data_IF_562558491635
#
_entry.id   IF_562558491635
#
_cell.length_a   1.000
_cell.length_b   1.000
_cell.length_c   1.000
_cell.angle_alpha   90.00
_cell.angle_beta   90.00
_cell.angle_gamma   90.00
#
_symmetry.space_group_name_H-M   'P 1'
#
loop_
_entity.id
_entity.type
_entity.pdbx_description
1 polymer ?
#
# COMPACT_ATOMS: atom_id res chain seq x y z
N UNK A 1 16.02 62.44 -14.90
CA UNK A 1 16.40 61.22 -14.34
C UNK A 1 15.66 60.44 -13.46
N UNK A 2 14.02 60.52 -13.73
CA UNK A 2 13.13 59.61 -12.64
C UNK A 2 12.71 58.58 -13.69
N UNK A 3 13.33 57.57 -14.42
CA UNK A 3 13.24 56.41 -15.14
C UNK A 3 13.24 55.36 -14.42
N UNK A 4 14.14 55.33 -13.81
CA UNK A 4 14.84 53.92 -13.38
C UNK A 4 14.95 53.35 -11.75
N UNK A 5 13.88 53.88 -11.17
CA UNK A 5 13.46 52.87 -10.25
C UNK A 5 12.49 52.58 -9.89
N UNK A 6 11.75 52.71 -10.72
CA UNK A 6 10.34 51.37 -10.50
C UNK A 6 10.47 50.12 -11.72
N UNK A 7 11.69 50.33 -12.34
CA UNK A 7 12.19 48.67 -13.30
C UNK A 7 12.81 48.37 -12.37
N UNK A 8 13.82 48.31 -11.91
CA UNK A 8 14.87 47.83 -10.99
C UNK A 8 13.85 47.38 -9.82
N UNK A 9 12.55 47.90 -8.90
CA UNK A 9 12.21 47.03 -7.85
C UNK A 9 11.10 46.14 -9.03
N UNK A 10 10.36 46.74 -9.65
CA UNK A 10 9.70 44.96 -10.35
C UNK A 10 10.70 43.60 -10.53
N UNK A 11 11.97 44.53 -10.95
CA UNK A 11 12.38 43.36 -11.31
C UNK A 11 13.23 42.54 -9.89
N UNK A 12 13.39 43.14 -9.02
CA UNK A 12 13.81 42.59 -7.80
C UNK A 12 12.72 41.72 -6.77
N UNK A 13 11.40 42.58 -7.28
CA UNK A 13 10.05 41.49 -6.89
C UNK A 13 9.94 40.33 -7.67
N UNK A 14 10.01 40.51 -9.21
CA UNK A 14 10.76 38.99 -9.66
C UNK A 14 11.35 38.34 -9.40
N UNK A 15 12.41 38.21 -9.05
CA UNK A 15 13.74 37.43 -8.38
C UNK A 15 13.64 36.96 -6.99
N UNK A 16 12.66 38.00 -5.91
CA UNK A 16 12.32 37.49 -4.60
C UNK A 16 11.61 36.31 -4.43
N UNK A 17 10.58 36.61 -5.71
CA UNK A 17 9.19 35.92 -5.83
C UNK A 17 9.97 34.28 -6.39
N UNK A 18 10.80 34.57 -7.23
CA UNK A 18 11.30 33.13 -8.30
C UNK A 18 12.28 32.71 -7.12
N UNK A 19 13.05 33.26 -6.05
CA UNK A 19 13.92 32.34 -5.43
C UNK A 19 12.78 31.67 -3.84
N UNK A 20 11.74 32.72 -3.90
CA UNK A 20 10.61 31.61 -2.79
C UNK A 20 10.28 30.90 -3.20
N UNK A 21 9.87 30.83 -4.42
CA UNK A 21 9.19 29.62 -5.24
C UNK A 21 10.56 28.55 -5.33
N UNK A 22 11.90 29.05 -5.90
CA UNK A 22 12.58 27.88 -5.36
C UNK A 22 12.74 27.33 -4.18
N UNK A 23 12.81 28.09 -3.12
CA UNK A 23 13.04 27.79 -1.55
C UNK A 23 11.82 27.25 -1.60
N UNK A 24 10.77 27.00 -1.51
CA UNK A 24 9.47 26.69 -1.38
C UNK A 24 9.69 24.94 -1.57
N UNK A 25 9.95 24.99 -2.83
CA UNK A 25 10.47 24.09 -3.48
C UNK A 25 11.21 23.09 -2.76
N UNK A 26 12.91 23.42 -2.23
CA UNK A 26 14.00 23.25 -1.43
C UNK A 26 13.31 22.62 -0.45
N UNK A 27 12.22 22.69 0.09
CA UNK A 27 11.62 22.88 1.73
C UNK A 27 10.55 21.86 1.46
N UNK A 28 10.23 21.33 0.90
CA UNK A 28 9.41 19.73 0.43
C UNK A 28 10.60 18.87 0.83
N UNK A 29 10.17 18.37 2.44
CA UNK A 29 11.02 17.37 2.43
C UNK A 29 11.19 16.38 1.62
N UNK A 30 12.35 16.05 0.92
CA UNK A 30 12.48 14.57 0.23
C UNK A 30 11.68 13.98 1.12
N UNK A 31 10.58 13.26 0.75
CA UNK A 31 9.69 12.42 1.50
C UNK A 31 10.49 11.03 1.60
N UNK A 32 11.43 10.83 2.03
CA UNK A 32 12.21 9.22 2.09
C UNK A 32 10.97 8.34 2.77
N UNK A 33 11.76 7.43 1.13
CA UNK A 33 11.09 6.15 1.42
C UNK A 33 10.67 5.74 2.91
N UNK A 34 9.59 5.36 3.06
CA UNK A 34 8.58 5.05 4.57
C UNK A 34 8.90 3.69 4.17
N UNK A 35 9.35 2.93 5.04
CA UNK A 35 8.91 1.06 5.30
C UNK A 35 8.31 0.91 5.74
N UNK A 36 7.09 0.17 6.11
CA UNK A 36 6.21 -0.44 7.41
C UNK A 36 6.69 -0.76 8.48
N UNK A 37 6.66 -0.19 9.35
CA UNK A 37 6.69 -0.61 10.75
C UNK A 37 5.08 -0.04 11.64
N UNK A 38 5.05 -0.65 12.91
CA UNK A 38 3.79 -0.14 13.43
C UNK A 38 4.14 1.51 13.81
N UNK A 39 5.51 2.03 13.99
CA UNK A 39 5.41 3.53 14.62
C UNK A 39 4.63 4.25 12.67
N UNK A 40 5.06 3.71 11.50
CA UNK A 40 5.08 4.64 10.42
C UNK A 40 3.42 4.66 10.18
N UNK A 41 3.15 2.73 10.61
CA UNK A 41 1.54 2.79 10.69
C UNK A 41 0.51 3.67 11.33
N UNK A 42 0.93 3.82 12.60
CA UNK A 42 0.23 4.65 13.34
C UNK A 42 -1.28 4.04 13.94
N UNK A 43 -1.15 2.68 14.16
CA UNK A 43 -2.99 2.64 14.76
C UNK A 43 -3.20 3.46 15.39
N UNK A 44 -4.82 3.22 15.15
CA UNK A 44 -5.63 3.82 15.92
C UNK A 44 -6.09 3.04 16.92
N UNK A 45 -6.66 3.92 18.24
CA UNK A 45 -6.89 3.19 19.38
C UNK A 45 -7.68 1.84 19.53
N UNK A 46 -9.01 1.92 18.24
CA UNK A 46 -9.49 0.78 17.84
C UNK A 46 -8.94 -0.28 16.87
N UNK A 47 -7.95 -0.18 16.44
CA UNK A 47 -7.13 -0.68 15.11
C UNK A 47 -6.94 -1.87 15.66
N UNK A 48 -7.33 -2.97 15.50
CA UNK A 48 -6.81 -4.29 16.24
C UNK A 48 -4.88 -4.17 15.73
N UNK A 49 -4.37 -4.93 16.56
CA UNK A 49 -2.93 -5.12 15.87
C UNK A 49 -2.32 -6.71 16.07
N UNK A 50 -2.17 -7.35 14.61
CA UNK A 50 -1.94 -8.66 15.16
C UNK A 50 -0.67 -9.13 15.16
N UNK A 51 -0.01 -9.58 16.49
CA UNK A 51 1.53 -9.97 16.76
C UNK A 51 1.91 -11.48 16.06
N UNK A 52 3.50 -11.46 16.16
CA UNK A 52 3.72 -12.35 15.04
C UNK A 52 4.20 -13.51 16.39
N UNK A 53 3.72 -14.76 15.88
CA UNK A 53 3.66 -15.78 17.40
C UNK A 53 4.51 -16.95 16.35
N UNK A 54 5.64 -17.09 16.27
CA UNK A 54 6.46 -18.14 15.75
C UNK A 54 6.34 -19.82 15.93
N UNK A 55 5.66 -20.18 17.22
CA UNK A 55 5.07 -21.68 17.36
C UNK A 55 3.53 -21.62 16.69
N UNK A 56 2.91 -20.25 16.31
CA UNK A 56 2.09 -20.63 15.43
C UNK A 56 2.46 -20.80 13.79
N UNK A 57 3.63 -19.88 13.75
CA UNK A 57 4.09 -20.59 12.10
C UNK A 57 4.53 -21.43 12.06
N UNK A 58 5.58 -22.16 13.16
CA UNK A 58 6.37 -23.56 12.85
C UNK A 58 6.90 -23.67 11.38
N UNK A 59 6.99 -24.83 10.86
CA UNK A 59 7.42 -25.32 9.82
C UNK A 59 7.25 -24.66 8.24
N UNK A 60 5.79 -23.82 8.39
CA UNK A 60 5.18 -23.48 7.37
C UNK A 60 5.79 -22.35 6.60
N UNK A 61 6.88 -21.27 7.36
CA UNK A 61 7.61 -20.59 6.80
C UNK A 61 9.06 -20.70 7.86
N UNK A 62 9.87 -20.94 6.50
CA UNK A 62 11.42 -21.22 6.72
C UNK A 62 12.34 -19.90 6.43
N UNK A 63 11.40 -18.81 5.77
CA UNK A 63 12.17 -17.89 5.58
C UNK A 63 12.31 -17.22 6.45
N UNK A 64 13.46 -16.33 7.25
CA UNK A 64 13.87 -15.49 8.05
C UNK A 64 13.38 -14.23 7.30
N UNK A 65 13.69 -13.63 5.97
CA UNK A 65 13.25 -12.46 5.89
C UNK A 65 11.60 -12.42 6.23
N UNK A 66 10.72 -13.17 5.94
CA UNK A 66 9.43 -13.09 6.64
C UNK A 66 8.97 -13.15 7.68
N UNK A 67 9.61 -13.70 9.14
CA UNK A 67 9.83 -13.67 10.06
C UNK A 67 10.04 -12.39 10.53
N UNK A 68 11.04 -11.49 9.38
CA UNK A 68 11.70 -10.26 10.10
C UNK A 68 10.58 -9.16 9.69
N UNK A 69 10.21 -9.08 8.68
CA UNK A 69 9.39 -8.17 8.21
C UNK A 69 7.78 -7.97 9.12
N UNK A 70 7.84 -9.38 9.27
CA UNK A 70 6.51 -8.91 10.10
C UNK A 70 6.62 -9.40 12.14
N UNK A 71 7.83 -9.15 12.01
CA UNK A 71 8.25 -8.79 13.86
C UNK A 71 7.67 -7.67 14.70
N UNK A 72 7.33 -6.90 13.82
CA UNK A 72 6.77 -5.63 14.55
C UNK A 72 4.91 -5.95 14.72
N UNK A 73 4.51 -6.95 14.24
CA UNK A 73 3.36 -7.30 13.91
C UNK A 73 2.82 -6.48 12.83
N UNK A 74 0.98 -6.77 12.37
CA UNK A 74 0.47 -6.16 11.45
C UNK A 74 -1.06 -5.63 11.60
N UNK A 75 -1.66 -4.90 11.09
CA UNK A 75 -3.06 -4.70 11.46
C UNK A 75 -3.69 -5.79 11.25
N UNK A 76 -4.98 -6.16 11.69
CA UNK A 76 -5.85 -7.01 11.08
C UNK A 76 -6.35 -6.89 10.03
N UNK A 77 -6.89 -5.53 9.73
CA UNK A 77 -7.70 -5.20 8.23
C UNK A 77 -6.32 -3.80 7.47
N UNK A 78 -6.42 -4.13 6.40
CA UNK A 78 -5.56 -3.37 5.49
C UNK A 78 -6.51 -3.13 3.90
N UNK A 79 -6.46 -1.74 3.81
CA UNK A 79 -6.99 -0.99 2.29
C UNK A 79 -6.03 -2.12 1.46
N UNK A 80 -6.98 -2.31 0.06
CA UNK A 80 -8.35 -2.56 -0.02
C UNK A 80 -8.89 -3.34 0.64
N UNK A 81 -10.61 -3.48 1.44
CA UNK A 81 -10.92 -4.11 1.68
C UNK A 81 -11.17 -5.50 1.90
N UNK A 82 -9.08 -5.58 2.45
CA UNK A 82 -8.41 -6.56 2.76
C UNK A 82 -8.13 -6.88 4.48
N UNK A 83 -7.88 -8.51 5.04
CA UNK A 83 -7.41 -8.33 6.28
C UNK A 83 -6.39 -9.92 5.98
N UNK A 84 -5.48 -9.61 7.09
CA UNK A 84 -4.97 -10.60 7.83
C UNK A 84 -5.32 -11.71 8.14
N UNK A 85 -4.98 -12.95 8.18
CA UNK A 85 -5.43 -13.67 9.07
C UNK A 85 -5.56 -14.06 10.46
N UNK A 86 -6.24 -14.54 11.16
CA UNK A 86 -6.28 -14.49 12.49
C UNK A 86 -6.36 -15.37 13.29
N UNK A 87 -5.54 -15.49 14.36
CA UNK A 87 -5.88 -16.69 15.70
C UNK A 87 -5.48 -16.03 16.73
N UNK A 88 -6.75 -15.68 17.61
CA UNK A 88 -6.60 -14.96 18.38
C UNK A 88 -6.31 -13.33 18.19
N UNK A 89 -5.03 -12.87 19.01
CA UNK A 89 -4.35 -11.87 19.21
C UNK A 89 -3.04 -11.80 17.78
N UNK A 90 -2.53 -13.09 17.35
CA UNK A 90 -1.65 -13.41 16.23
C UNK A 90 -2.18 -13.45 15.03
N UNK A 91 -1.04 -12.89 14.25
CA UNK A 91 -0.83 -13.61 12.40
C UNK A 91 -1.48 -14.77 12.57
N UNK A 92 -2.34 -15.44 11.55
CA UNK A 92 -2.57 -16.84 11.20
C UNK A 92 -1.96 -17.27 9.87
N UNK A 93 -0.97 -18.59 9.90
CA UNK A 93 -0.46 -18.82 8.55
C UNK A 93 -1.31 -20.13 8.51
N UNK A 94 -1.63 -20.71 6.78
CA UNK A 94 -1.73 -22.13 6.71
C UNK A 94 -1.83 -22.58 5.46
N UNK A 95 -2.07 -24.07 5.00
CA UNK A 95 -1.73 -23.94 3.67
C UNK A 95 -3.10 -23.97 2.82
N UNK A 96 -3.11 -23.82 1.49
CA UNK A 96 -4.04 -23.71 0.87
C UNK A 96 -5.05 -24.34 0.84
N UNK A 97 -4.49 -25.49 1.03
CA UNK A 97 -5.21 -26.90 1.23
C UNK A 97 -5.97 -27.08 2.82
N UNK A 98 -5.15 -26.60 3.73
CA UNK A 98 -5.62 -26.46 5.22
C UNK A 98 -6.87 -25.72 5.24
N UNK A 99 -6.25 -24.35 4.35
CA UNK A 99 -7.79 -23.07 4.56
C UNK A 99 -9.16 -23.19 3.85
N UNK A 100 -9.32 -24.58 2.79
CA UNK A 100 -10.47 -24.73 1.77
C UNK A 100 -10.59 -26.10 2.72
N UNK A 101 -10.19 -26.50 3.17
CA UNK A 101 -10.47 -28.10 3.36
C UNK A 101 -10.42 -29.27 2.66
N UNK A 102 -9.57 -28.88 1.51
CA UNK A 102 -9.04 -29.18 0.22
C UNK A 102 -7.98 -29.96 -0.18
N UNK A 103 -7.94 -31.13 -1.29
CA UNK A 103 -6.50 -31.27 -1.71
C UNK A 103 -6.35 -30.54 -3.22
N UNK A 104 -5.61 -29.33 -3.24
CA UNK A 104 -5.26 -28.97 -4.75
C UNK A 104 -3.67 -29.32 -5.21
N UNK A 105 -3.94 -29.34 -6.35
CA UNK A 105 -2.71 -29.67 -6.96
C UNK A 105 -1.06 -28.36 -6.42
N UNK A 106 -0.46 -28.39 -5.46
CA UNK A 106 0.59 -27.76 -4.91
C UNK A 106 0.07 -26.72 -4.07
N UNK A 107 -0.93 -26.97 -3.08
CA UNK A 107 -1.61 -26.49 -2.26
C UNK A 107 -1.35 -26.46 -0.81
N UNK A 108 -0.18 -27.01 -0.82
CA UNK A 108 0.83 -27.24 0.60
C UNK A 108 2.14 -26.00 -0.07
N UNK A 109 2.16 -25.67 -1.41
CA UNK A 109 3.28 -24.61 -1.15
C UNK A 109 2.74 -22.85 -1.58
N UNK A 110 1.14 -22.94 -1.37
CA UNK A 110 1.13 -21.97 -1.04
C UNK A 110 0.43 -21.57 0.58
N UNK A 111 1.25 -20.53 1.13
CA UNK A 111 1.18 -19.95 2.98
C UNK A 111 0.08 -19.22 2.55
N UNK A 112 -1.43 -19.51 2.91
CA UNK A 112 -2.39 -18.31 3.35
C UNK A 112 -1.84 -17.70 4.70
N UNK A 113 -2.11 -16.29 4.16
CA UNK A 113 -2.16 -15.41 5.67
C UNK A 113 -3.25 -14.19 5.46
N UNK A 114 -4.09 -13.94 4.60
CA UNK A 114 -5.33 -13.00 4.65
C UNK A 114 -6.20 -13.06 3.26
N UNK A 115 -6.82 -12.31 3.40
CA UNK A 115 -7.57 -12.36 2.32
C UNK A 115 -8.14 -10.78 1.81
N UNK A 116 -8.66 -11.07 0.36
CA UNK A 116 -9.70 -9.72 -0.05
C UNK A 116 -10.77 -9.48 0.38
N UNK A 117 -11.66 -10.05 1.44
CA UNK A 117 -12.39 -9.86 1.84
C UNK A 117 -14.07 -10.38 0.89
N UNK A 118 -13.63 -10.92 -0.41
CA UNK A 118 -14.43 -11.30 -1.17
C UNK A 118 -14.00 -13.30 -1.23
N UNK A 119 -13.22 -13.62 -0.87
CA UNK A 119 -12.83 -15.09 -0.68
C UNK A 119 -12.10 -15.75 -1.31
N UNK A 120 -10.77 -14.62 -1.87
CA UNK A 120 -9.46 -14.44 -2.33
C UNK A 120 -8.70 -14.77 -1.65
N UNK A 121 -7.89 -15.87 -1.21
CA UNK A 121 -6.86 -15.95 -0.11
C UNK A 121 -5.46 -15.38 -0.94
N UNK A 122 -4.83 -14.13 0.08
CA UNK A 122 -3.41 -13.99 0.17
C UNK A 122 -2.62 -14.93 0.11
N UNK A 123 -1.57 -15.39 -0.23
CA UNK A 123 -0.89 -16.53 -0.53
C UNK A 123 0.80 -15.74 -0.85
N UNK A 124 1.58 -16.46 -0.09
CA UNK A 124 2.98 -16.47 0.11
C UNK A 124 3.18 -17.90 -0.68
N UNK A 125 3.79 -17.65 -2.37
CA UNK A 125 3.77 -19.07 -3.42
C UNK A 125 5.15 -19.64 -3.00
N UNK A 126 5.66 -20.45 -2.25
CA UNK A 126 6.56 -21.40 -2.20
C UNK A 126 7.79 -21.71 -3.55
N UNK A 127 6.55 -21.64 -4.51
CA UNK A 127 7.04 -22.24 -5.68
C UNK A 127 7.95 -21.44 -6.34
N UNK A 128 7.77 -20.18 -6.03
CA UNK A 128 8.32 -18.87 -7.05
C UNK A 128 8.81 -17.41 -6.16
N UNK A 129 10.07 -18.04 -5.27
CA UNK A 129 10.62 -16.91 -4.59
C UNK A 129 10.02 -16.52 -3.68
N UNK A 130 8.90 -16.76 -2.78
CA UNK A 130 8.01 -16.63 -1.83
C UNK A 130 7.85 -15.10 -2.38
N UNK A 131 6.92 -14.89 -3.37
CA UNK A 131 6.71 -14.04 -4.37
C UNK A 131 4.69 -13.75 -3.24
N UNK A 132 4.27 -13.08 -3.39
CA UNK A 132 2.90 -12.77 -3.01
C UNK A 132 1.84 -12.82 -4.06
N UNK A 133 0.91 -13.67 -4.14
CA UNK A 133 -0.37 -13.45 -4.97
C UNK A 133 -1.45 -13.57 -4.38
N UNK A 134 -2.33 -13.30 -4.62
CA UNK A 134 -4.29 -13.62 -4.58
C UNK A 134 -4.58 -14.48 -5.60
N UNK A 135 -4.92 -15.74 -4.82
CA UNK A 135 -5.68 -16.65 -5.65
C UNK A 135 -7.22 -16.69 -5.72
N UNK A 136 -7.60 -16.16 -7.06
CA UNK A 136 -8.76 -15.36 -7.45
C UNK A 136 -9.66 -16.68 -8.00
N UNK A 137 -10.18 -17.08 -7.51
CA UNK A 137 -11.18 -18.39 -7.88
C UNK A 137 -12.26 -18.33 -8.30
N UNK A 138 -12.72 -17.06 -8.66
CA UNK A 138 -14.01 -16.64 -9.22
C UNK A 138 -13.71 -16.82 -10.71
N UNK A 139 -12.14 -16.22 -10.89
CA UNK A 139 -11.59 -15.77 -12.24
C UNK A 139 -10.49 -17.44 -12.92
N UNK A 140 -10.54 -18.05 -11.64
CA UNK A 140 -9.55 -19.68 -11.32
C UNK A 140 -7.97 -19.11 -12.35
N UNK A 141 -7.63 -18.17 -11.27
CA UNK A 141 -6.33 -17.64 -11.74
C UNK A 141 -5.41 -16.94 -10.28
N UNK A 142 -3.95 -17.14 -10.60
CA UNK A 142 -3.25 -16.95 -9.98
C UNK A 142 -2.68 -15.04 -10.12
N UNK A 143 -3.09 -14.37 -9.54
CA UNK A 143 -2.87 -12.91 -9.59
C UNK A 143 -1.20 -12.12 -9.10
N UNK A 144 -0.86 -11.30 -9.49
CA UNK A 144 0.66 -11.08 -8.85
C UNK A 144 0.48 -9.80 -8.10
N UNK A 145 1.28 -9.91 -6.82
CA UNK A 145 0.63 -8.63 -6.00
C UNK A 145 2.07 -8.16 -5.93
N UNK A 146 3.26 -8.76 -4.99
CA UNK A 146 4.19 -7.96 -4.93
C UNK A 146 5.28 -9.36 -4.88
N UNK A 147 6.97 -8.87 -4.89
CA UNK A 147 7.84 -10.04 -5.11
C UNK A 147 8.36 -10.53 -3.92
N UNK A 148 7.82 -9.99 -2.86
CA UNK A 148 8.15 -10.57 -1.39
C UNK A 148 7.16 -9.58 -0.37
N UNK A 149 7.56 -10.23 1.07
CA UNK A 149 6.53 -9.98 2.22
C UNK A 149 6.66 -8.39 2.62
N UNK A 150 8.14 -7.94 2.21
CA UNK A 150 8.40 -6.33 2.67
C UNK A 150 7.55 -5.57 1.53
N UNK A 151 7.77 -5.96 0.13
CA UNK A 151 7.57 -4.84 -0.45
C UNK A 151 5.75 -5.00 -0.65
N UNK A 152 4.74 -6.22 -0.35
CA UNK A 152 3.25 -6.18 0.29
C UNK A 152 3.02 -5.23 1.45
N UNK A 153 3.80 -5.25 2.45
CA UNK A 153 3.51 -4.45 3.56
C UNK A 153 4.01 -2.68 3.26
N UNK A 154 4.97 -2.44 2.84
CA UNK A 154 5.67 -1.26 2.30
C UNK A 154 4.40 -0.56 1.22
N UNK A 155 3.73 -1.63 0.10
CA UNK A 155 2.57 -1.14 -0.81
C UNK A 155 1.60 -1.28 0.28
N UNK A 156 1.28 -1.65 1.36
CA UNK A 156 -0.66 -1.27 2.12
C UNK A 156 0.12 -0.54 2.82
N UNK A 157 1.31 0.49 3.44
CA UNK A 157 1.26 1.30 4.22
C UNK A 157 1.55 2.60 3.06
N UNK A 158 1.87 2.76 1.92
CA UNK A 158 1.87 3.49 0.99
C UNK A 158 0.28 3.65 0.64
N UNK A 159 -0.70 2.49 0.53
CA UNK A 159 -1.96 2.78 0.23
C UNK A 159 -2.69 3.61 1.48
N UNK A 160 -2.46 3.23 2.65
CA UNK A 160 -3.25 3.55 3.64
C UNK A 160 -2.86 5.30 4.02
N UNK A 161 -1.68 5.39 3.59
CA UNK A 161 -0.93 6.89 3.47
C UNK A 161 -2.01 7.39 2.63
N UNK A 162 -2.28 7.10 1.11
CA UNK A 162 -2.94 7.96 0.75
C UNK A 162 -4.41 7.99 1.20
N UNK A 163 -5.08 6.93 1.67
CA UNK A 163 -6.18 7.63 2.24
C UNK A 163 -6.80 8.21 3.29
N UNK A 164 -5.29 8.11 3.99
CA UNK A 164 -4.92 9.26 5.37
C UNK A 164 -4.93 10.99 4.56
N UNK A 165 -4.30 10.76 3.49
CA UNK A 165 -4.37 12.17 2.65
C UNK A 165 -5.35 12.50 2.59
N UNK A 166 -6.03 11.36 1.21
CA UNK A 166 -7.78 11.79 1.15
C UNK A 166 -8.38 12.36 2.35
N UNK A 167 -8.72 11.54 3.33
CA UNK A 167 -9.45 11.86 4.17
C UNK A 167 -9.04 13.35 5.27
N UNK A 168 -8.05 13.30 5.28
CA UNK A 168 -7.45 14.89 6.00
C UNK A 168 -7.94 16.04 4.77
N UNK A 169 -7.76 16.32 3.41
CA UNK A 169 -8.02 16.92 2.66
C UNK A 169 -9.39 17.27 2.01
N UNK A 170 -10.43 16.42 2.11
CA UNK A 170 -11.66 16.39 1.57
C UNK A 170 -12.84 16.02 2.65
N UNK A 171 -12.45 15.23 3.63
CA UNK A 171 -13.37 14.78 4.63
C UNK A 171 -13.27 13.17 4.79
N UNK A 172 -13.62 12.80 5.72
CA UNK A 172 -13.77 11.29 6.45
C UNK A 172 -14.52 10.60 5.09
N UNK A 173 -15.10 10.72 4.28
CA UNK A 173 -15.84 10.06 3.52
C UNK A 173 -15.53 10.12 2.59
N UNK A 174 -14.96 10.78 1.83
CA UNK A 174 -13.69 11.27 0.81
C UNK A 174 -13.33 10.34 -0.51
N UNK A 175 -12.72 9.07 0.23
CA UNK A 175 -12.02 7.60 -0.79
C UNK A 175 -13.74 7.56 -1.31
N UNK A 176 -15.00 7.01 -0.46
CA UNK A 176 -16.05 6.67 -1.02
C UNK A 176 -16.53 7.38 -1.59
N UNK A 177 -16.86 8.55 -1.62
CA UNK A 177 -17.31 9.78 -2.46
C UNK A 177 -16.39 10.31 -3.66
N UNK A 178 -15.41 9.27 -3.71
CA UNK A 178 -14.41 9.99 -4.76
C UNK A 178 -13.87 11.20 -4.99
N UNK A 179 -13.55 12.01 -3.97
CA UNK A 179 -13.62 13.28 -3.74
C UNK A 179 -12.07 13.49 -4.21
N UNK A 180 -11.04 12.52 -3.73
CA UNK A 180 -9.62 12.51 -4.42
C UNK A 180 -9.05 12.75 -5.76
N UNK A 181 -7.82 13.57 -5.69
CA UNK A 181 -7.92 14.62 -7.20
C UNK A 181 -6.86 13.27 -7.91
N UNK A 182 -6.32 13.72 -9.69
CA UNK A 182 -5.22 12.68 -10.26
C UNK A 182 -4.11 13.19 -9.58
N UNK A 183 -3.37 14.39 -8.85
CA UNK A 183 -2.52 14.76 -8.27
C UNK A 183 -2.28 13.39 -7.00
N UNK A 184 -3.32 13.33 -6.00
CA UNK A 184 -3.45 12.35 -4.81
C UNK A 184 -3.27 10.61 -5.91
N UNK A 185 -3.77 10.67 -6.93
CA UNK A 185 -3.13 9.25 -7.34
C UNK A 185 -1.94 8.90 -7.93
N UNK A 186 -1.46 10.19 -8.51
CA UNK A 186 -0.31 10.48 -9.04
C UNK A 186 1.36 10.46 -7.93
N UNK A 187 0.45 10.67 -6.95
CA UNK A 187 1.48 11.05 -5.01
C UNK A 187 1.39 9.15 -4.90
N UNK A 188 0.33 8.39 -4.79
CA UNK A 188 0.16 7.17 -4.43
C UNK A 188 1.48 6.42 -5.43
N UNK A 189 1.18 6.32 -6.89
CA UNK A 189 2.08 5.52 -7.89
C UNK A 189 3.66 6.18 -7.77
N UNK A 190 4.05 7.43 -7.17
CA UNK A 190 5.39 7.46 -7.14
C UNK A 190 5.88 7.12 -5.68
N UNK A 191 4.43 6.46 -4.63
CA UNK A 191 4.81 5.62 -3.45
C UNK A 191 5.42 4.34 -4.03
N UNK A 192 4.68 3.53 -4.98
CA UNK A 192 4.75 2.75 -5.15
C UNK A 192 6.09 2.41 -6.19
N UNK A 193 6.41 3.08 -7.09
CA UNK A 193 7.70 3.74 -7.72
C UNK A 193 9.08 3.39 -6.56
N UNK A 194 9.30 3.75 -6.03
CA UNK A 194 9.63 3.79 -4.92
C UNK A 194 10.26 2.65 -3.72
N UNK A 195 8.90 2.17 -3.82
CA UNK A 195 8.84 0.21 -3.41
C UNK A 195 9.76 -0.67 -4.19
N UNK A 196 8.89 -0.48 -5.65
CA UNK A 196 9.55 -1.68 -6.89
C UNK A 196 9.28 -0.25 -7.68
N UNK A 197 10.27 -0.10 -8.72
CA UNK A 197 10.26 0.79 -10.23
C UNK A 197 9.25 -0.03 -11.03
N UNK A 198 9.09 -0.85 -11.35
CA UNK A 198 7.94 -1.63 -11.88
C UNK A 198 7.07 -2.29 -11.41
N UNK A 199 6.42 -1.96 -10.18
CA UNK A 199 5.44 -2.74 -9.28
C UNK A 199 4.26 -2.70 -9.84
N UNK A 200 3.69 -1.43 -10.99
CA UNK A 200 2.74 -1.11 -11.49
C UNK A 200 2.07 -2.18 -13.27
N UNK A 201 3.42 -2.44 -13.31
CA UNK A 201 3.69 -3.10 -14.62
C UNK A 201 3.89 -4.76 -14.14
N UNK A 202 4.34 -5.30 -13.03
CA UNK A 202 4.61 -6.04 -12.47
C UNK A 202 3.87 -6.69 -11.71
N UNK A 203 2.60 -5.86 -10.63
CA UNK A 203 1.78 -6.53 -9.79
C UNK A 203 0.56 -6.07 -11.29
N UNK A 204 -0.52 -7.45 -11.03
CA UNK A 204 -1.86 -7.20 -11.75
C UNK A 204 -2.90 -6.40 -10.39
N UNK A 205 -2.68 -6.83 -9.32
CA UNK A 205 -3.30 -6.23 -8.35
C UNK A 205 -2.96 -4.89 -7.72
N UNK A 206 -1.93 -4.92 -7.51
CA UNK A 206 -1.82 -2.98 -7.55
C UNK A 206 -2.61 -2.19 -8.71
N UNK A 207 -2.11 -2.44 -10.19
CA UNK A 207 -2.73 -1.76 -11.52
C UNK A 207 -4.17 -1.93 -11.21
N UNK A 208 -4.53 -2.79 -11.10
CA UNK A 208 -6.15 -2.69 -11.01
C UNK A 208 -6.74 -1.82 -9.89
N UNK A 209 -5.86 -2.00 -8.50
CA UNK A 209 -6.46 -1.23 -7.86
C UNK A 209 -6.05 0.58 -8.20
N UNK A 210 -5.25 1.36 -8.77
CA UNK A 210 -4.92 1.94 -9.56
C UNK A 210 -6.05 2.55 -10.52
N UNK A 211 -5.96 1.60 -11.34
CA UNK A 211 -7.26 1.61 -12.82
C UNK A 211 -8.59 1.72 -12.24
N UNK A 212 -9.22 1.35 -11.36
CA UNK A 212 -10.17 1.34 -10.30
C UNK A 212 -10.54 2.70 -9.67
N UNK A 213 -9.43 3.23 -8.96
CA UNK A 213 -9.00 5.02 -8.39
C UNK A 213 -9.54 5.44 -9.60
N UNK A 214 -9.05 5.41 -10.81
CA UNK A 214 -9.34 6.31 -11.87
C UNK A 214 -10.46 6.60 -12.73
N UNK A 215 -10.48 5.26 -12.63
CA UNK A 215 -12.30 4.59 -13.43
C UNK A 215 -13.60 5.80 -12.42
N UNK A 216 -13.12 5.08 -10.88
CA UNK A 216 -14.39 5.91 -10.08
C UNK A 216 -13.95 7.35 -10.14
N UNK A 217 -12.64 7.90 -10.08
CA UNK A 217 -12.59 9.64 -10.22
C UNK A 217 -13.49 9.94 -11.57
N UNK A 218 -13.57 9.36 -12.38
CA UNK A 218 -13.89 9.69 -13.77
C UNK A 218 -15.77 9.62 -13.76
N UNK A 219 -16.39 8.99 -12.98
CA UNK A 219 -17.46 8.14 -12.83
C UNK A 219 -18.14 9.17 -11.97
N UNK A 220 -17.52 10.07 -11.24
CA UNK A 220 -18.29 10.80 -9.94
C UNK A 220 -18.73 12.27 -10.79
N UNK A 221 -19.63 12.20 -11.02
CA UNK A 221 -20.23 13.95 -11.69
C UNK A 221 -19.60 15.11 -11.14
N UNK A 222 -18.85 15.72 -11.64
CA UNK A 222 -18.10 16.81 -11.15
C UNK A 222 -19.37 17.70 -11.16
N UNK A 223 -19.38 17.81 -9.67
CA UNK A 223 -20.12 18.85 -8.83
C UNK A 223 -19.24 20.08 -8.66
#
# INVERSE_FOLDING_TARGET
MVENLEEIKIDLFQFIRISLEWMVNLCVPKQSYMKFSKENWRPHEYEEWLELNLDLIGNLISDNKVVKALNDGVPESFAPFSSFNRKESFIYFQTLNDYFDKNFENGLEYIVFGSDGAGNPFCINKLNNSEIVLLDFELEKIVSTNRNIDEFLDSILAYRMFINVVQSKYGAEALFDNLYRQEDIETLKQKFSKINANLLSSSEFWKQEIEELIVNKNDSPTS
#
